data_IF_800409127679
#
_entry.id   IF_800409127679
#
_cell.length_a   1.000
_cell.length_b   1.000
_cell.length_c   1.000
_cell.angle_alpha   90.00
_cell.angle_beta   90.00
_cell.angle_gamma   90.00
#
_symmetry.space_group_name_H-M   'P 1'
#
loop_
_entity.id
_entity.type
_entity.pdbx_description
1 polymer ?
#
# COMPACT_ATOMS: atom_id res chain seq x y z
N UNK A 1 -39.74 28.25 20.93
CA UNK A 1 -39.18 27.48 22.35
C UNK A 1 -38.92 25.93 21.85
N UNK A 2 -40.11 25.13 21.53
CA UNK A 2 -40.10 23.66 21.58
C UNK A 2 -38.90 23.05 20.20
N UNK A 3 -39.15 24.29 19.33
CA UNK A 3 -38.91 23.71 18.08
C UNK A 3 -37.09 23.92 18.33
N UNK A 4 -36.46 24.83 19.06
CA UNK A 4 -35.26 25.52 19.41
C UNK A 4 -34.86 24.11 19.88
N UNK A 5 -35.47 23.82 21.31
CA UNK A 5 -35.18 22.58 22.16
C UNK A 5 -35.14 21.43 21.14
N UNK A 6 -35.94 20.87 20.51
CA UNK A 6 -35.97 19.55 19.32
C UNK A 6 -34.12 19.78 18.57
N UNK A 7 -34.14 21.23 18.63
CA UNK A 7 -32.99 20.84 17.35
C UNK A 7 -31.61 21.07 18.45
N UNK A 8 -31.61 21.44 19.14
CA UNK A 8 -30.38 21.38 20.14
C UNK A 8 -30.36 20.08 20.78
N UNK A 9 -31.62 19.58 20.94
CA UNK A 9 -31.06 18.04 21.37
C UNK A 9 -30.67 17.29 20.55
N UNK A 10 -30.66 17.36 19.03
CA UNK A 10 -30.92 16.51 18.31
C UNK A 10 -29.49 16.91 17.64
N UNK A 11 -28.85 18.08 17.92
CA UNK A 11 -27.45 18.56 17.70
C UNK A 11 -26.49 17.60 18.79
N UNK A 12 -26.79 18.37 20.04
CA UNK A 12 -26.33 16.83 21.09
C UNK A 12 -26.09 15.54 21.17
N UNK A 13 -27.15 15.15 20.40
CA UNK A 13 -26.97 13.62 20.33
C UNK A 13 -25.96 13.43 18.79
N UNK A 14 -26.33 14.36 18.26
CA UNK A 14 -24.97 14.25 17.01
C UNK A 14 -23.68 14.71 17.63
N UNK A 15 -23.57 15.47 18.12
CA UNK A 15 -22.41 15.64 18.69
C UNK A 15 -21.34 14.78 20.20
N UNK A 16 -22.42 14.18 20.75
CA UNK A 16 -22.12 13.82 22.05
C UNK A 16 -22.44 11.68 21.62
N UNK A 17 -23.06 11.32 20.89
CA UNK A 17 -23.73 10.02 20.71
C UNK A 17 -22.44 9.17 20.62
N UNK A 18 -21.66 9.30 19.48
CA UNK A 18 -20.51 9.03 19.11
C UNK A 18 -19.60 8.33 20.22
N UNK A 19 -19.59 9.29 20.87
CA UNK A 19 -18.56 9.18 22.09
C UNK A 19 -19.10 8.36 22.92
N UNK A 20 -19.70 7.73 23.36
CA UNK A 20 -20.91 6.74 24.23
C UNK A 20 -20.52 5.68 23.17
N UNK A 21 -19.93 5.17 22.02
CA UNK A 21 -20.38 3.92 21.38
C UNK A 21 -18.75 3.78 21.98
N UNK A 22 -18.29 2.39 22.38
CA UNK A 22 -17.20 2.36 23.26
C UNK A 22 -15.88 1.71 21.68
N UNK A 23 -14.45 1.98 21.45
CA UNK A 23 -13.70 1.63 20.83
C UNK A 23 -12.90 0.66 21.62
N UNK A 24 -13.29 -0.68 21.88
CA UNK A 24 -11.89 -1.11 22.43
C UNK A 24 -11.22 -1.89 21.58
N UNK A 25 -10.24 -2.23 22.15
CA UNK A 25 -9.28 -2.75 21.77
C UNK A 25 -9.64 -4.45 21.15
N UNK A 26 -8.83 -5.10 19.97
CA UNK A 26 -9.20 -5.62 19.55
C UNK A 26 -8.78 -7.33 20.26
N UNK A 27 -10.28 -7.93 20.84
CA UNK A 27 -9.60 -9.04 21.46
C UNK A 27 -8.64 -10.37 20.31
N UNK A 28 -7.88 -10.61 20.85
CA UNK A 28 -7.10 -12.17 20.55
C UNK A 28 -6.38 -11.39 19.26
N UNK A 29 -5.89 -10.25 19.00
CA UNK A 29 -4.84 -9.55 18.33
C UNK A 29 -3.36 -9.66 19.35
N UNK A 30 -2.46 -9.66 18.46
CA UNK A 30 -1.10 -10.25 19.26
C UNK A 30 -0.03 -9.11 18.83
N UNK A 31 1.11 -8.82 19.50
CA UNK A 31 2.59 -8.02 18.92
C UNK A 31 2.62 -8.81 17.37
N UNK A 32 2.64 -7.43 16.22
CA UNK A 32 2.98 -8.44 14.82
C UNK A 32 4.22 -9.28 14.66
N UNK A 33 5.13 -8.68 15.60
CA UNK A 33 6.29 -10.09 15.66
C UNK A 33 6.45 -11.34 16.20
N UNK A 34 5.14 -11.72 16.87
CA UNK A 34 4.55 -12.94 17.24
C UNK A 34 4.02 -13.42 16.11
N UNK A 35 3.17 -13.12 15.14
CA UNK A 35 2.50 -13.50 13.84
C UNK A 35 3.80 -13.72 12.65
N UNK A 36 5.15 -13.15 12.87
CA UNK A 36 6.24 -13.57 12.07
C UNK A 36 6.52 -15.11 11.73
N UNK A 37 6.82 -15.01 10.19
CA UNK A 37 7.23 -16.27 9.91
C UNK A 37 8.84 -16.57 10.30
N UNK A 38 9.38 -17.82 9.49
CA UNK A 38 10.17 -18.33 9.77
C UNK A 38 11.88 -17.23 9.04
N UNK A 39 11.25 -16.77 7.83
CA UNK A 39 11.81 -15.87 6.71
C UNK A 39 11.43 -14.54 6.89
N UNK A 40 10.91 -14.15 8.61
CA UNK A 40 10.51 -12.42 8.40
C UNK A 40 11.52 -12.27 8.75
N UNK A 41 12.24 -11.17 8.28
CA UNK A 41 13.37 -9.72 8.94
C UNK A 41 12.49 -8.76 9.53
N UNK A 42 13.42 -8.03 10.63
CA UNK A 42 12.63 -6.91 10.93
C UNK A 42 13.95 -5.86 11.22
N UNK A 43 13.97 -4.68 10.53
CA UNK A 43 14.65 -3.45 10.90
C UNK A 43 14.19 -2.37 11.40
N UNK A 44 14.81 -1.59 12.45
CA UNK A 44 14.15 -0.32 13.25
C UNK A 44 14.61 0.99 12.32
N UNK A 45 13.88 1.95 11.76
CA UNK A 45 13.73 2.59 11.19
C UNK A 45 13.23 3.94 11.82
N UNK A 46 13.46 4.86 11.55
CA UNK A 46 12.57 5.86 12.53
C UNK A 46 11.61 5.56 13.86
N UNK A 47 12.41 4.70 14.62
CA UNK A 47 11.44 4.27 15.90
C UNK A 47 10.12 3.46 15.27
N UNK A 48 10.08 2.60 13.52
CA UNK A 48 9.27 1.59 13.13
C UNK A 48 10.02 0.17 12.79
N UNK A 49 9.30 -0.67 13.73
CA UNK A 49 10.26 -1.80 13.33
C UNK A 49 9.50 -2.65 12.05
N UNK A 50 10.41 -1.89 10.96
CA UNK A 50 9.57 -2.21 9.20
C UNK A 50 9.85 -4.27 9.18
N UNK A 51 8.62 -4.80 8.95
CA UNK A 51 9.11 -6.03 8.57
C UNK A 51 9.31 -6.22 7.03
N UNK A 52 10.35 -7.23 7.21
CA UNK A 52 10.53 -7.75 5.31
C UNK A 52 10.59 -9.31 4.54
N UNK A 53 10.99 -9.28 4.02
CA UNK A 53 10.77 -10.62 3.23
C UNK A 53 12.30 -10.06 2.10
N UNK A 54 13.76 -11.42 1.84
CA UNK A 54 14.36 -10.94 1.20
C UNK A 54 14.48 -12.52 0.59
N UNK A 55 15.18 -12.73 -0.69
CA UNK A 55 15.90 -13.41 -1.55
C UNK A 55 16.95 -13.29 -2.58
N UNK A 56 17.86 -13.96 -2.88
CA UNK A 56 18.86 -13.65 -3.85
C UNK A 56 20.09 -12.70 -3.06
N UNK A 57 20.84 -12.45 -4.41
CA UNK A 57 21.91 -11.60 -3.84
C UNK A 57 22.05 -11.38 -5.44
N UNK A 58 22.83 -9.85 -5.27
CA UNK A 58 23.12 -9.47 -6.62
C UNK A 58 23.23 -7.55 -6.26
N UNK A 59 24.08 -6.93 -7.01
CA UNK A 59 24.51 -5.18 -7.09
C UNK A 59 23.03 -4.66 -7.06
N UNK A 60 21.87 -5.40 -8.00
CA UNK A 60 20.94 -4.72 -7.95
C UNK A 60 20.39 -4.77 -7.15
N UNK A 61 19.30 -4.04 -6.29
CA UNK A 61 18.03 -3.99 -5.05
C UNK A 61 16.59 -4.14 -6.05
N UNK A 62 15.82 -4.67 -6.05
CA UNK A 62 14.65 -5.01 -6.97
C UNK A 62 13.49 -4.97 -5.18
N UNK A 63 13.22 -3.80 -4.88
CA UNK A 63 12.33 -3.35 -3.83
C UNK A 63 10.94 -3.37 -3.97
N UNK A 64 10.18 -4.13 -3.73
CA UNK A 64 8.66 -4.56 -3.51
C UNK A 64 7.24 -3.86 -2.44
N UNK A 65 6.63 -2.80 -2.93
CA UNK A 65 5.67 -2.34 -2.36
C UNK A 65 4.48 -2.84 -2.63
N UNK A 66 3.62 -3.43 -1.76
CA UNK A 66 2.46 -3.97 -1.81
C UNK A 66 1.29 -3.33 -1.80
N UNK A 67 0.22 -3.14 -2.02
CA UNK A 67 -1.10 -2.28 -2.32
C UNK A 67 -2.03 -2.53 -0.96
N UNK A 68 -2.86 -1.65 -0.59
CA UNK A 68 -3.46 -1.28 0.32
C UNK A 68 -4.24 -2.52 0.64
N UNK A 69 -4.36 -2.64 1.92
CA UNK A 69 -5.05 -4.73 2.81
C UNK A 69 -4.22 -5.48 2.01
N UNK A 70 -2.96 -5.39 1.65
CA UNK A 70 -2.07 -6.73 1.29
C UNK A 70 -1.02 -6.40 2.07
N UNK A 71 0.51 -7.17 2.05
CA UNK A 71 1.48 -7.53 2.88
C UNK A 71 2.84 -7.94 1.61
N UNK A 72 3.72 -8.26 2.29
CA UNK A 72 4.76 -8.94 1.64
C UNK A 72 4.15 -10.34 1.24
N UNK A 73 3.01 -11.11 1.63
CA UNK A 73 2.23 -11.92 0.85
C UNK A 73 2.15 -12.08 -0.07
N UNK A 74 1.34 -10.85 -0.79
CA UNK A 74 1.63 -10.12 -2.02
C UNK A 74 2.21 -10.68 -3.18
N UNK A 75 3.59 -10.77 -2.69
CA UNK A 75 4.78 -11.05 -3.55
C UNK A 75 5.67 -12.07 -3.76
N UNK A 76 4.42 -13.14 -2.67
CA UNK A 76 4.94 -14.56 -2.73
C UNK A 76 5.52 -15.57 -4.15
N UNK A 77 5.02 -15.30 -5.27
CA UNK A 77 4.45 -15.92 -6.57
C UNK A 77 5.86 -15.44 -7.47
N UNK A 78 6.28 -14.33 -7.19
CA UNK A 78 7.18 -13.46 -7.85
C UNK A 78 8.73 -13.01 -7.37
N UNK A 79 8.29 -13.14 -5.83
CA UNK A 79 9.95 -12.92 -5.39
C UNK A 79 11.01 -13.59 -5.25
N UNK A 80 10.41 -15.34 -5.75
CA UNK A 80 11.55 -16.50 -5.97
C UNK A 80 12.12 -16.23 -7.37
N UNK A 81 11.45 -16.29 -9.03
CA UNK A 81 11.84 -15.80 -9.67
C UNK A 81 12.53 -14.75 -10.23
N UNK A 82 12.05 -13.52 -9.40
CA UNK A 82 13.36 -12.49 -9.43
C UNK A 82 14.46 -12.36 -8.55
N UNK A 83 14.86 -13.28 -7.95
CA UNK A 83 15.73 -13.47 -7.18
C UNK A 83 16.32 -14.09 -7.56
N UNK A 84 16.25 -14.89 -8.73
CA UNK A 84 17.05 -15.51 -9.75
C UNK A 84 18.63 -14.84 -10.20
N UNK A 85 18.34 -13.35 -10.23
CA UNK A 85 18.60 -12.30 -10.91
C UNK A 85 19.26 -10.91 -10.27
N UNK A 86 18.35 -11.10 -8.67
CA UNK A 86 18.60 -9.83 -8.29
C UNK A 86 18.75 -9.90 -6.38
N UNK A 87 19.02 -8.96 -5.87
CA UNK A 87 18.73 -8.58 -4.38
C UNK A 87 17.29 -8.10 -4.34
N UNK A 88 16.51 -8.94 -4.00
CA UNK A 88 14.63 -8.78 -3.76
C UNK A 88 14.38 -8.85 -2.36
N UNK A 89 13.69 -7.92 -2.21
CA UNK A 89 13.00 -7.46 -0.77
C UNK A 89 11.82 -7.02 -0.92
N UNK A 90 10.67 -7.66 -0.34
CA UNK A 90 9.35 -7.31 -0.07
C UNK A 90 9.39 -6.81 1.13
N UNK A 91 8.72 -5.78 1.29
CA UNK A 91 8.55 -5.06 2.86
C UNK A 91 7.04 -4.38 3.21
N UNK A 92 6.51 -4.42 4.29
CA UNK A 92 5.45 -4.11 5.17
C UNK A 92 5.27 -2.97 5.05
N UNK A 93 4.27 -1.75 4.37
CA UNK A 93 4.60 -0.49 4.70
C UNK A 93 3.96 -0.30 5.89
N UNK A 94 3.85 0.73 6.26
CA UNK A 94 3.50 1.19 7.54
C UNK A 94 2.29 1.12 7.70
N UNK A 95 1.46 0.34 8.86
CA UNK A 95 -0.08 0.23 9.34
C UNK A 95 -0.14 -1.64 8.29
N UNK A 96 0.28 -1.88 7.49
CA UNK A 96 0.28 -3.08 7.29
C UNK A 96 1.47 -4.66 7.52
N UNK A 97 0.84 -5.92 7.00
CA UNK A 97 1.62 -6.69 7.48
C UNK A 97 1.66 -7.13 9.16
N UNK A 98 3.53 -6.94 8.86
CA UNK A 98 3.64 -7.61 10.48
C UNK A 98 4.76 -6.04 11.05
N UNK A 99 4.83 -5.02 9.78
CA UNK A 99 5.05 -3.62 10.93
C UNK A 99 4.41 -3.40 11.78
N UNK A 100 5.37 -2.07 12.29
CA UNK A 100 4.72 -2.06 13.78
C UNK A 100 3.94 -0.66 13.26
N UNK A 101 3.12 -0.78 14.49
CA UNK A 101 1.83 0.31 14.11
C UNK A 101 1.51 0.84 15.40
N UNK A 102 3.18 2.08 15.73
CA UNK A 102 2.61 3.17 16.65
C UNK A 102 1.06 3.59 16.70
N UNK A 103 0.53 3.90 18.01
CA UNK A 103 -0.51 4.64 18.00
C UNK A 103 -0.29 6.66 17.91
N UNK A 104 -1.59 6.98 17.69
CA UNK A 104 -1.03 8.66 17.44
C UNK A 104 -0.44 9.33 18.81
N UNK A 105 -0.86 8.86 19.69
CA UNK A 105 -0.20 9.33 20.77
C UNK A 105 1.18 9.40 20.97
N UNK A 106 1.72 7.79 20.14
CA UNK A 106 3.03 7.72 20.34
C UNK A 106 4.03 8.45 19.33
N UNK A 107 3.34 8.86 18.14
CA UNK A 107 4.01 9.67 17.16
C UNK A 107 4.40 11.32 17.65
N UNK A 108 5.21 11.22 17.41
CA UNK A 108 6.12 12.72 17.78
C UNK A 108 6.49 13.63 16.40
N UNK A 109 7.03 13.56 16.31
CA UNK A 109 7.19 14.57 14.82
C UNK A 109 7.32 14.09 13.54
N UNK A 110 7.39 12.49 13.17
CA UNK A 110 7.24 11.73 11.80
C UNK A 110 5.90 11.10 12.28
N UNK A 111 5.41 11.20 11.04
CA UNK A 111 3.97 10.32 10.90
C UNK A 111 4.49 9.31 9.80
N UNK A 112 4.40 8.25 10.09
CA UNK A 112 4.87 7.12 8.94
C UNK A 112 3.50 6.40 8.15
N UNK A 113 2.75 7.19 8.57
CA UNK A 113 1.16 6.68 7.84
C UNK A 113 0.66 7.88 7.12
N UNK A 114 1.65 9.03 7.04
CA UNK A 114 1.49 10.15 5.67
C UNK A 114 2.36 9.29 4.46
N UNK A 115 2.08 10.28 3.23
CA UNK A 115 2.74 9.89 2.33
C UNK A 115 4.31 10.39 2.19
N UNK A 116 4.30 11.18 3.35
CA UNK A 116 6.11 11.91 3.37
C UNK A 116 6.76 10.65 3.95
N UNK A 117 5.74 10.39 5.02
CA UNK A 117 6.87 9.19 5.74
C UNK A 117 6.74 8.05 5.67
N UNK A 118 6.14 7.33 4.29
CA UNK A 118 5.60 5.93 3.85
C UNK A 118 7.65 6.33 2.80
N UNK A 119 7.29 7.25 2.19
CA UNK A 119 8.67 8.30 1.11
C UNK A 119 9.60 7.95 2.18
N UNK A 120 9.74 8.16 3.06
CA UNK A 120 10.93 8.53 3.76
C UNK A 120 11.67 6.85 4.46
N UNK A 121 10.21 6.65 4.62
CA UNK A 121 10.98 4.75 5.43
C UNK A 121 11.20 4.09 4.35
N UNK A 122 11.02 4.19 2.70
CA UNK A 122 11.27 3.44 1.73
C UNK A 122 12.25 3.71 1.74
N UNK A 123 13.42 5.18 1.36
CA UNK A 123 14.20 5.64 1.13
C UNK A 123 15.42 5.24 1.90
N UNK A 124 14.98 5.29 3.06
CA UNK A 124 15.62 4.75 4.26
C UNK A 124 15.79 3.14 4.33
N UNK A 125 14.91 2.38 3.82
CA UNK A 125 15.12 0.81 3.77
C UNK A 125 16.03 0.52 2.78
N UNK A 126 15.77 1.49 1.77
CA UNK A 126 17.20 1.05 0.76
C UNK A 126 18.63 1.25 1.16
N UNK A 127 18.61 2.51 2.09
CA UNK A 127 19.82 2.90 2.37
C UNK A 127 20.72 2.14 3.47
N UNK A 128 19.77 1.30 4.23
CA UNK A 128 19.81 0.56 5.24
C UNK A 128 20.33 -0.95 4.79
N UNK A 129 19.54 -1.36 3.53
CA UNK A 129 20.27 -2.03 2.81
C UNK A 129 21.45 -2.38 2.19
N UNK A 130 22.41 -1.13 2.18
CA UNK A 130 23.41 -0.58 1.53
C UNK A 130 23.45 -0.35 0.23
N UNK A 131 22.37 -0.13 -0.38
CA UNK A 131 22.43 0.15 -1.49
C UNK A 131 21.85 1.82 -1.84
N UNK A 132 22.48 2.41 -3.18
CA UNK A 132 22.13 3.90 -3.25
C UNK A 132 21.22 3.98 -4.35
N UNK A 133 20.64 2.66 -4.93
CA UNK A 133 19.12 3.20 -5.59
C UNK A 133 18.67 1.91 -5.78
N UNK A 134 17.35 1.60 -5.76
CA UNK A 134 16.59 0.60 -6.22
C UNK A 134 15.99 0.83 -7.16
N UNK A 135 15.29 -0.42 -7.99
CA UNK A 135 14.38 -0.67 -8.87
C UNK A 135 12.91 -0.78 -7.87
N UNK A 136 11.94 -0.15 -8.23
CA UNK A 136 10.71 -0.11 -7.05
C UNK A 136 9.92 -0.83 -8.29
N UNK A 137 8.77 -1.69 -7.42
CA UNK A 137 7.68 -2.69 -8.15
C UNK A 137 6.53 -2.01 -7.18
N UNK A 138 5.56 -1.38 -7.25
CA UNK A 138 4.75 -1.04 -6.46
C UNK A 138 3.14 -1.50 -6.74
N UNK A 139 2.46 -2.11 -6.29
CA UNK A 139 1.01 -2.27 -6.87
C UNK A 139 0.21 -1.47 -5.95
N UNK A 140 -0.97 -0.83 -6.75
CA UNK A 140 -2.03 -0.10 -6.42
C UNK A 140 -1.25 1.12 -5.32
N UNK A 141 -2.07 1.41 -4.34
CA UNK A 141 -1.60 2.25 -3.39
C UNK A 141 0.25 2.18 -3.36
N UNK A 142 0.79 1.08 -3.14
CA UNK A 142 2.23 1.04 -3.27
C UNK A 142 3.00 1.29 -4.31
N UNK A 143 2.44 1.55 -5.68
CA UNK A 143 3.02 2.03 -7.19
C UNK A 143 2.46 3.57 -6.85
N UNK A 144 1.71 4.17 -6.53
CA UNK A 144 1.25 5.32 -5.89
C UNK A 144 2.88 5.87 -4.71
N UNK A 145 3.18 5.28 -4.11
CA UNK A 145 4.50 5.37 -3.06
C UNK A 145 5.46 5.32 -3.90
N UNK A 146 5.75 4.27 -4.95
CA UNK A 146 6.85 4.22 -5.90
C UNK A 146 7.39 5.31 -6.67
N UNK A 147 5.99 6.03 -6.92
CA UNK A 147 5.87 6.82 -7.61
C UNK A 147 6.12 8.15 -7.20
N UNK A 148 6.19 8.51 -5.72
CA UNK A 148 5.99 9.67 -4.85
C UNK A 148 7.90 9.51 -4.75
N UNK A 149 8.43 8.34 -4.05
CA UNK A 149 9.71 8.50 -4.22
C UNK A 149 10.57 8.86 -5.09
N UNK A 150 10.57 8.50 -6.41
CA UNK A 150 10.42 8.80 -7.66
C UNK A 150 10.42 10.23 -8.19
N UNK A 151 9.37 11.00 -7.67
CA UNK A 151 9.55 12.23 -7.67
C UNK A 151 10.16 13.21 -6.52
N UNK A 152 10.07 12.61 -5.67
CA UNK A 152 11.11 13.25 -4.54
C UNK A 152 12.30 13.21 -4.41
N UNK A 153 12.99 11.80 -4.89
CA UNK A 153 14.00 11.14 -5.05
C UNK A 153 14.60 10.41 -6.05
N UNK A 154 14.39 11.22 -7.21
CA UNK A 154 15.09 10.53 -8.33
C UNK A 154 16.52 9.78 -8.36
N UNK A 155 16.96 10.01 -7.64
CA UNK A 155 18.47 9.72 -7.75
C UNK A 155 18.81 8.03 -6.89
N UNK A 156 17.48 8.00 -6.32
CA UNK A 156 17.36 7.02 -5.25
C UNK A 156 16.62 5.82 -6.38
N UNK A 157 16.01 5.78 -7.45
CA UNK A 157 15.16 4.99 -8.01
C UNK A 157 15.82 4.65 -9.59
N UNK A 158 16.49 3.80 -9.99
CA UNK A 158 16.74 3.20 -10.90
C UNK A 158 15.67 3.04 -11.96
N UNK A 159 14.67 2.27 -11.72
CA UNK A 159 13.49 2.28 -12.75
C UNK A 159 12.30 2.16 -11.80
N UNK A 160 11.22 1.91 -12.46
CA UNK A 160 9.64 2.02 -12.00
C UNK A 160 9.13 0.73 -12.65
N UNK A 161 8.42 0.26 -11.55
CA UNK A 161 7.14 -1.06 -12.18
C UNK A 161 6.09 -0.55 -11.65
N UNK A 162 4.86 -0.06 -12.30
CA UNK A 162 3.67 0.66 -11.66
C UNK A 162 2.71 -0.06 -12.14
N UNK A 163 1.76 -1.47 -10.69
CA UNK A 163 1.56 -2.36 -11.17
C UNK A 163 -0.39 -2.24 -10.83
N UNK A 164 -0.81 -1.74 -11.58
CA UNK A 164 -2.26 -0.93 -11.17
C UNK A 164 -2.32 0.10 -10.15
N UNK A 165 -1.39 1.05 -10.40
CA UNK A 165 -1.00 2.14 -9.37
C UNK A 165 -2.09 2.90 -9.40
N UNK A 166 -2.45 2.73 -7.83
CA UNK A 166 -4.10 4.02 -7.63
C UNK A 166 -3.50 5.50 -7.79
N UNK A 167 -3.34 6.22 -8.91
CA UNK A 167 -2.12 7.14 -9.09
C UNK A 167 -3.88 8.44 -9.34
N UNK A 168 -4.66 8.01 -10.00
CA UNK A 168 -6.02 8.87 -10.13
C UNK A 168 -6.64 8.98 -9.23
N UNK A 169 -7.34 8.08 -8.09
CA UNK A 169 -8.53 7.32 -7.05
C UNK A 169 -8.29 9.03 -6.54
N UNK A 170 -9.86 9.65 -6.42
CA UNK A 170 -9.90 10.88 -5.90
C UNK A 170 -10.73 10.91 -4.58
N UNK A 171 -11.10 10.03 -3.97
CA UNK A 171 -11.70 9.67 -2.60
C UNK A 171 -11.14 10.91 -1.73
N UNK A 172 -9.75 11.45 -1.46
CA UNK A 172 -9.69 12.30 -0.44
C UNK A 172 -10.16 13.67 -0.84
N UNK A 173 -10.69 13.90 -2.03
CA UNK A 173 -11.87 15.05 -1.89
C UNK A 173 -13.03 15.08 -1.76
N UNK A 174 -13.57 13.69 -1.35
CA UNK A 174 -14.63 13.70 -1.26
C UNK A 174 -15.26 14.33 -0.06
N UNK A 175 -16.62 15.72 -0.20
CA UNK A 175 -16.42 16.66 0.95
C UNK A 175 -17.40 16.11 2.23
N UNK A 176 -18.08 14.79 1.96
CA UNK A 176 -18.71 13.68 2.96
C UNK A 176 -17.40 13.57 3.76
N UNK A 177 -16.39 12.61 3.21
CA UNK A 177 -15.40 12.13 3.62
C UNK A 177 -14.10 13.24 4.67
N UNK A 178 -13.84 14.49 3.95
CA UNK A 178 -13.34 14.69 4.93
C UNK A 178 -14.25 15.35 6.01
N UNK A 179 -15.31 15.67 5.92
CA UNK A 179 -16.42 16.01 7.24
C UNK A 179 -16.06 14.81 8.01
N UNK A 180 -16.71 13.62 8.26
CA UNK A 180 -16.06 12.77 8.86
C UNK A 180 -14.53 12.60 9.35
N UNK A 181 -13.62 12.36 8.52
CA UNK A 181 -12.34 12.12 8.57
C UNK A 181 -11.37 13.13 10.01
N UNK A 182 -12.30 14.72 9.68
CA UNK A 182 -11.98 15.77 10.12
C UNK A 182 -12.22 16.28 11.39
N UNK A 183 -13.62 15.56 11.79
CA UNK A 183 -14.03 15.80 13.13
C UNK A 183 -13.88 14.83 14.09
N UNK A 184 -13.81 15.22 15.29
CA UNK A 184 -13.50 14.27 16.85
C UNK A 184 -14.31 12.67 16.75
N UNK A 185 -15.59 13.11 16.05
CA UNK A 185 -16.09 11.79 15.90
C UNK A 185 -15.62 10.73 15.03
N UNK A 186 -15.49 11.25 14.16
CA UNK A 186 -14.74 10.40 12.76
C UNK A 186 -13.50 10.11 12.94
N UNK A 187 -12.95 10.54 13.94
CA UNK A 187 -11.78 10.01 14.75
C UNK A 187 -11.82 8.84 15.41
N UNK A 188 -12.47 8.83 16.22
CA UNK A 188 -13.44 8.33 17.78
C UNK A 188 -13.95 6.87 17.18
N UNK A 189 -14.90 6.88 15.74
CA UNK A 189 -15.27 5.79 15.57
C UNK A 189 -14.31 5.22 14.23
N UNK A 190 -13.82 5.86 13.64
CA UNK A 190 -12.53 5.50 12.82
C UNK A 190 -12.33 4.04 12.78
N UNK A 191 -11.71 3.85 13.78
CA UNK A 191 -11.24 2.34 14.01
C UNK A 191 -12.31 1.15 13.64
N UNK A 192 -13.51 1.27 14.13
CA UNK A 192 -15.03 0.69 13.90
C UNK A 192 -15.02 0.36 12.32
N UNK A 193 -14.89 1.45 11.53
CA UNK A 193 -15.27 1.69 10.21
C UNK A 193 -13.89 1.02 9.17
N UNK A 194 -12.64 1.07 9.88
CA UNK A 194 -11.47 0.41 9.58
C UNK A 194 -12.05 -1.13 9.71
N UNK A 195 -12.27 -1.57 10.57
CA UNK A 195 -12.76 -3.29 10.90
C UNK A 195 -13.95 -3.30 10.15
N UNK A 196 -14.91 -2.56 9.65
CA UNK A 196 -15.85 -3.15 8.34
C UNK A 196 -15.12 -3.09 7.59
N UNK A 197 -14.42 -2.44 7.18
CA UNK A 197 -13.97 -2.32 5.47
C UNK A 197 -13.02 -3.66 5.28
N UNK A 198 -11.65 -3.68 6.42
CA UNK A 198 -11.14 -4.56 6.01
C UNK A 198 -11.48 -6.22 6.65
N UNK A 199 -12.31 -6.27 7.58
CA UNK A 199 -12.58 -7.31 8.58
C UNK A 199 -13.31 -8.32 7.35
N UNK A 200 -13.87 -8.65 6.18
CA UNK A 200 -14.19 -9.20 5.49
C UNK A 200 -13.06 -9.58 4.28
N UNK A 201 -11.87 -10.07 4.22
CA UNK A 201 -10.93 -9.81 3.50
C UNK A 201 -11.15 -10.47 2.10
N UNK A 202 -12.02 -11.49 2.00
CA UNK A 202 -12.83 -11.96 0.90
C UNK A 202 -13.20 -11.16 0.04
N UNK A 203 -14.22 -10.10 0.60
CA UNK A 203 -14.82 -9.20 -0.39
C UNK A 203 -13.84 -8.45 -1.36
N UNK A 204 -12.75 -8.26 -0.51
CA UNK A 204 -11.62 -7.25 -1.33
C UNK A 204 -11.24 -8.06 -2.20
N UNK A 205 -10.41 -9.33 -2.14
CA UNK A 205 -9.84 -10.18 -2.92
C UNK A 205 -10.92 -10.39 -4.19
N UNK A 206 -12.27 -10.86 -3.89
CA UNK A 206 -13.44 -11.37 -4.79
C UNK A 206 -13.54 -9.98 -6.01
N UNK A 207 -13.28 -8.94 -5.47
CA UNK A 207 -13.42 -8.13 -6.34
C UNK A 207 -11.72 -7.53 -6.91
N UNK A 208 -10.60 -7.74 -6.37
CA UNK A 208 -9.30 -7.76 -7.07
C UNK A 208 -8.84 -8.85 -8.10
N UNK A 209 -9.42 -9.98 -7.74
CA UNK A 209 -9.34 -11.29 -8.68
C UNK A 209 -10.20 -10.87 -9.80
N UNK A 210 -10.01 -10.96 -11.29
CA UNK A 210 -10.41 -11.31 -12.67
C UNK A 210 -11.42 -12.74 -12.02
N UNK A 211 -10.47 -13.83 -12.37
CA UNK A 211 -10.80 -15.46 -11.56
C UNK A 211 -10.83 -15.44 -10.65
N UNK A 212 -11.82 -15.32 -9.25
CA UNK A 212 -12.37 -15.48 -8.45
C UNK A 212 -12.18 -16.97 -7.62
N UNK A 213 -12.04 -18.20 -8.93
CA UNK A 213 -11.70 -19.62 -8.76
C UNK A 213 -10.22 -20.06 -8.08
N UNK A 214 -9.73 -19.20 -8.09
CA UNK A 214 -8.27 -19.24 -8.31
C UNK A 214 -7.89 -19.07 -6.79
N UNK A 215 -8.99 -18.33 -6.10
CA UNK A 215 -8.53 -18.09 -4.50
C UNK A 215 -8.70 -19.12 -3.63
N UNK A 216 -7.66 -19.46 -3.53
CA UNK A 216 -7.46 -20.90 -2.80
C UNK A 216 -7.86 -20.55 -0.88
N UNK A 217 -8.05 -21.15 -0.10
CA UNK A 217 -7.89 -20.83 1.44
C UNK A 217 -6.37 -20.56 2.02
N UNK A 218 -5.62 -21.10 1.04
CA UNK A 218 -4.33 -20.45 1.81
C UNK A 218 -3.94 -18.95 1.50
N UNK A 219 -3.80 -18.79 0.53
CA UNK A 219 -4.46 -17.04 -0.07
C UNK A 219 -5.27 -16.34 0.96
N UNK A 220 -6.44 -16.75 1.09
CA UNK A 220 -7.24 -15.67 1.97
C UNK A 220 -6.98 -16.13 3.88
N UNK A 221 -6.12 -16.91 4.09
CA UNK A 221 -5.51 -16.79 5.16
C UNK A 221 -4.13 -16.04 5.29
N UNK A 222 -3.31 -16.58 4.37
CA UNK A 222 -2.67 -15.13 4.24
C UNK A 222 -2.54 -13.63 4.20
N UNK A 223 -3.62 -13.28 3.46
CA UNK A 223 -4.17 -12.38 3.73
C UNK A 223 -4.91 -11.59 5.03
N UNK A 224 -5.73 -12.53 5.69
CA UNK A 224 -6.10 -12.71 7.10
C UNK A 224 -4.96 -12.77 8.63
N UNK A 225 -4.14 -13.14 8.33
CA UNK A 225 -2.94 -13.12 8.72
C UNK A 225 -2.64 -11.95 9.32
N UNK A 226 -2.32 -10.78 9.22
CA UNK A 226 -1.90 -9.64 9.23
C UNK A 226 -2.97 -8.60 10.50
N UNK A 227 -4.55 -9.45 10.10
CA UNK A 227 -5.45 -8.68 11.05
C UNK A 227 -5.18 -9.25 12.19
N UNK A 228 -4.63 -10.44 12.76
CA UNK A 228 -4.64 -11.07 14.07
C UNK A 228 -3.41 -9.94 14.60
N UNK A 229 -2.64 -8.88 14.25
CA UNK A 229 -2.12 -8.39 14.57
C UNK A 229 -2.60 -6.89 15.07
N UNK A 230 -2.02 -6.37 16.41
CA UNK A 230 -2.68 -5.23 17.31
C UNK A 230 -2.58 -4.21 16.20
N UNK A 231 -3.51 -3.43 16.95
CA UNK A 231 -3.85 -1.90 16.56
C UNK A 231 -4.14 -1.53 14.89
N UNK A 232 -4.40 -2.80 14.30
CA UNK A 232 -4.46 -2.55 12.82
C UNK A 232 -5.38 -1.75 12.35
N UNK A 233 -6.79 -1.87 13.12
CA UNK A 233 -7.41 -1.16 12.69
C UNK A 233 -7.68 0.21 13.13
N UNK A 234 -6.84 1.07 13.88
CA UNK A 234 -6.21 2.19 14.23
C UNK A 234 -5.14 3.10 13.34
N UNK A 235 -4.24 2.07 12.84
CA UNK A 235 -3.63 1.87 11.99
C UNK A 235 -3.81 2.54 10.53
N UNK A 236 -4.93 1.92 10.04
CA UNK A 236 -5.61 1.66 8.90
C UNK A 236 -6.05 2.74 9.00
N UNK A 237 -6.94 3.45 9.88
CA UNK A 237 -7.30 4.71 10.05
C UNK A 237 -6.79 6.00 10.24
N UNK A 238 -5.36 5.86 10.76
CA UNK A 238 -4.55 7.09 10.52
C UNK A 238 -3.95 7.23 9.24
N UNK A 239 -3.88 6.07 8.55
CA UNK A 239 -3.49 5.90 7.04
C UNK A 239 -4.56 6.70 6.42
N UNK A 240 -5.97 6.93 6.78
CA UNK A 240 -7.05 7.19 6.00
C UNK A 240 -6.86 8.99 6.19
N UNK A 241 -6.84 8.94 7.72
CA UNK A 241 -6.26 10.20 7.77
C UNK A 241 -5.51 11.34 7.55
N UNK A 242 -4.35 10.94 7.17
CA UNK A 242 -2.96 11.32 7.00
C UNK A 242 -2.80 11.35 5.18
N UNK A 243 -4.12 10.53 4.64
CA UNK A 243 -4.29 10.80 3.09
C UNK A 243 -4.69 12.29 2.18
N UNK A 244 -3.82 12.78 1.37
CA UNK A 244 -3.97 13.54 0.22
C UNK A 244 -4.06 13.54 -0.45
N UNK A 245 -4.86 14.47 -1.52
CA UNK A 245 -4.86 14.47 -3.04
C UNK A 245 -3.32 14.78 -3.61
N UNK A 246 -2.94 13.59 -4.05
CA UNK A 246 -2.04 13.61 -4.83
C UNK A 246 -2.01 15.17 -5.84
N UNK A 247 -0.68 15.40 -6.33
CA UNK A 247 -0.28 16.28 -7.07
C UNK A 247 0.38 16.06 -8.46
N UNK A 248 -0.77 15.70 -9.20
CA UNK A 248 -0.33 15.42 -10.64
C UNK A 248 0.54 15.95 -11.14
N UNK A 249 1.13 17.10 -11.15
CA UNK A 249 1.98 17.75 -12.07
C UNK A 249 3.41 17.31 -11.75
N UNK A 250 3.81 16.05 -10.42
CA UNK A 250 4.57 15.54 -10.37
C UNK A 250 4.85 14.70 -11.31
N UNK A 251 3.82 14.38 -12.27
CA UNK A 251 3.97 12.94 -13.13
C UNK A 251 5.37 13.64 -14.64
N UNK A 252 4.57 14.42 -14.99
CA UNK A 252 5.35 14.77 -15.93
C UNK A 252 7.12 14.96 -15.89
N UNK A 253 7.62 15.44 -15.17
CA UNK A 253 8.72 15.76 -14.72
C UNK A 253 9.50 14.29 -13.86
N UNK A 254 9.14 13.12 -14.16
CA UNK A 254 9.94 11.72 -13.83
C UNK A 254 10.20 11.47 -14.77
N UNK A 255 11.74 11.43 -14.82
CA UNK A 255 12.17 11.05 -15.88
C UNK A 255 13.41 9.77 -15.03
N UNK A 256 12.30 8.89 -14.70
CA UNK A 256 12.76 7.50 -14.39
C UNK A 256 12.38 6.45 -15.72
N UNK A 257 13.13 5.95 -15.90
CA UNK A 257 12.35 4.47 -16.85
C UNK A 257 11.54 3.70 -16.14
N UNK A 258 10.22 3.71 -16.88
CA UNK A 258 9.11 3.44 -16.18
C UNK A 258 8.36 2.30 -16.93
N UNK A 259 7.72 1.50 -16.49
CA UNK A 259 6.90 0.00 -17.05
C UNK A 259 5.73 -0.15 -16.30
N UNK A 260 4.39 0.81 -16.54
CA UNK A 260 3.25 0.42 -16.53
C UNK A 260 2.40 -0.84 -16.47
N UNK A 261 2.16 -1.48 -15.66
CA UNK A 261 1.14 -2.81 -16.07
C UNK A 261 -0.33 -2.54 -15.79
N UNK A 262 -0.99 -3.21 -16.25
CA UNK A 262 -2.59 -3.69 -15.70
C UNK A 262 -3.17 -4.13 -16.25
N UNK A 263 -3.93 -5.23 -15.24
CA UNK A 263 -4.77 -6.19 -15.33
C UNK A 263 -6.16 -5.89 -16.51
N UNK A 264 -6.46 -5.83 -17.73
CA UNK A 264 -7.54 -5.75 -18.43
C UNK A 264 -9.09 -6.07 -17.43
N UNK A 265 -8.91 -6.51 -16.19
CA UNK A 265 -10.06 -6.64 -15.81
C UNK A 265 -9.95 -5.95 -14.47
N UNK A 266 -9.20 -5.20 -14.26
CA UNK A 266 -9.03 -4.39 -12.92
C UNK A 266 -10.33 -3.84 -12.21
N UNK A 267 -11.02 -4.26 -11.49
CA UNK A 267 -12.42 -3.27 -10.92
C UNK A 267 -12.49 -2.71 -9.75
N UNK A 268 -10.96 -2.30 -9.44
CA UNK A 268 -10.44 -1.21 -8.35
C UNK A 268 -9.73 -0.18 -8.99
N UNK A 269 -8.65 0.03 -9.94
CA UNK A 269 -8.34 0.85 -10.88
C UNK A 269 -8.60 0.75 -12.26
N UNK A 270 -9.61 1.81 -12.54
CA UNK A 270 -9.61 1.74 -14.30
C UNK A 270 -8.23 1.59 -15.12
N UNK A 271 -8.68 0.86 -15.80
CA UNK A 271 -7.35 0.43 -16.99
C UNK A 271 -7.18 2.12 -17.54
N UNK A 272 -8.21 2.43 -17.59
CA UNK A 272 -8.05 3.69 -18.44
C UNK A 272 -6.17 4.71 -17.89
N UNK A 273 -6.87 4.47 -15.99
CA UNK A 273 -5.96 4.90 -15.56
C UNK A 273 -4.49 5.12 -15.74
N UNK A 274 -4.24 3.60 -15.92
CA UNK A 274 -3.09 3.04 -16.08
C UNK A 274 -2.07 3.68 -17.30
N UNK A 275 -3.57 3.53 -18.27
CA UNK A 275 -3.05 3.88 -19.87
C UNK A 275 -3.06 5.44 -20.11
N UNK A 276 -3.65 6.38 -18.73
CA UNK A 276 -3.23 7.67 -18.79
C UNK A 276 -1.74 7.81 -17.84
N UNK A 277 -1.46 6.98 -16.90
CA UNK A 277 -0.22 7.39 -16.26
C UNK A 277 0.69 7.09 -17.63
N UNK A 278 1.09 5.87 -18.07
CA UNK A 278 1.72 5.50 -18.98
C UNK A 278 2.01 6.87 -20.28
N UNK A 279 0.69 7.55 -20.42
CA UNK A 279 1.05 8.88 -21.48
C UNK A 279 1.68 10.19 -20.69
N UNK A 280 1.76 10.29 -19.03
CA UNK A 280 1.62 11.51 -18.58
C UNK A 280 3.50 11.30 -18.16
N UNK A 281 4.12 9.75 -17.64
CA UNK A 281 4.74 9.78 -17.42
C UNK A 281 6.19 9.78 -18.68
N UNK A 282 7.15 10.77 -19.10
CA UNK A 282 7.98 10.97 -20.28
C UNK A 282 8.88 9.88 -20.66
N UNK A 283 9.45 8.53 -19.75
CA UNK A 283 9.98 7.21 -20.43
C UNK A 283 9.16 5.66 -19.57
N UNK A 284 7.81 6.04 -20.23
CA UNK A 284 7.15 4.73 -19.78
C UNK A 284 6.77 4.02 -20.63
N UNK A 285 6.40 2.66 -20.94
CA UNK A 285 6.44 1.68 -21.58
C UNK A 285 4.84 0.88 -20.86
N UNK A 286 3.87 0.71 -21.48
CA UNK A 286 2.54 -0.35 -21.07
C UNK A 286 2.34 -1.58 -21.51
N UNK A 287 1.95 -2.07 -20.44
CA UNK A 287 1.36 -3.49 -20.78
C UNK A 287 0.08 -3.64 -20.01
N UNK A 288 -0.99 -4.54 -21.39
CA UNK A 288 -1.96 -5.21 -20.30
C UNK A 288 -1.96 -6.23 -20.21
N UNK A 289 -2.62 -6.95 -19.07
CA UNK A 289 -2.10 -8.41 -19.27
C UNK A 289 -3.73 -8.88 -19.43
N UNK A 290 -4.33 -9.66 -20.32
CA UNK A 290 -5.44 -9.88 -20.44
C UNK A 290 -6.15 -11.07 -19.28
N UNK A 291 -7.50 -10.95 -19.08
CA UNK A 291 -7.67 -12.44 -18.36
C UNK A 291 -7.71 -11.91 -16.78
N UNK A 292 -7.10 -10.36 -16.54
CA UNK A 292 -6.46 -10.35 -15.34
C UNK A 292 -7.05 -9.39 -14.44
N UNK A 293 -7.03 -8.95 -12.85
CA UNK A 293 -7.64 -8.35 -12.17
C UNK A 293 -6.72 -7.16 -11.50
N UNK A 294 -6.89 -6.51 -11.06
CA UNK A 294 -5.72 -5.74 -9.99
C UNK A 294 -4.92 -6.18 -9.08
N UNK A 295 -4.20 -7.91 -9.53
CA UNK A 295 -3.35 -8.30 -8.64
C UNK A 295 -2.68 -9.15 -9.95
N UNK A 296 -2.20 -8.33 -10.61
CA UNK A 296 -1.51 -9.09 -11.85
C UNK A 296 -0.21 -10.32 -11.65
N UNK A 297 -0.06 -9.82 -10.27
CA UNK A 297 1.61 -10.48 -10.08
C UNK A 297 1.52 -11.60 -9.11
N UNK A 298 -0.04 -12.19 -8.65
CA UNK A 298 -0.51 -12.80 -8.00
C UNK A 298 -1.61 -13.97 -8.59
N UNK A 299 -2.27 -13.17 -9.53
CA UNK A 299 -3.66 -13.72 -10.78
C UNK A 299 -2.66 -14.33 -11.86
N UNK A 300 -1.48 -13.83 -12.63
CA UNK A 300 -0.71 -14.01 -13.85
C UNK A 300 0.41 -13.95 -13.87
N UNK A 301 0.94 -14.55 -12.58
CA UNK A 301 2.58 -14.34 -12.23
C UNK A 301 3.90 -14.37 -13.22
N UNK A 302 3.33 -15.99 -13.87
CA UNK A 302 4.37 -16.08 -15.17
C UNK A 302 4.01 -15.32 -16.25
N UNK A 303 3.09 -14.37 -16.98
CA UNK A 303 2.74 -13.50 -17.96
C UNK A 303 3.47 -12.25 -17.11
N UNK A 304 3.48 -11.74 -16.16
CA UNK A 304 3.87 -10.22 -14.97
C UNK A 304 5.16 -10.88 -15.33
N UNK A 305 5.96 -12.00 -14.84
CA UNK A 305 7.43 -12.18 -15.38
C UNK A 305 7.89 -11.83 -16.69
N UNK A 306 7.18 -12.61 -17.58
CA UNK A 306 7.50 -12.74 -18.77
C UNK A 306 7.70 -10.87 -19.25
N UNK A 307 7.25 -10.29 -18.97
CA UNK A 307 7.08 -8.67 -19.33
C UNK A 307 7.75 -7.88 -18.25
N UNK A 308 8.10 -8.17 -16.92
CA UNK A 308 9.02 -7.70 -16.14
C UNK A 308 10.70 -7.69 -16.55
N UNK A 309 10.97 -8.89 -16.54
CA UNK A 309 12.24 -9.43 -16.63
C UNK A 309 12.94 -8.64 -17.55
N UNK A 310 12.22 -8.70 -18.90
CA UNK A 310 13.29 -7.91 -19.99
C UNK A 310 13.05 -6.75 -19.85
N UNK A 311 12.27 -5.84 -18.94
CA UNK A 311 12.53 -4.40 -18.40
C UNK A 311 13.44 -4.24 -17.64
N UNK A 312 13.09 -5.03 -16.76
CA UNK A 312 14.37 -5.09 -15.42
C UNK A 312 16.21 -5.47 -16.12
N UNK A 313 16.36 -6.13 -16.91
CA UNK A 313 17.31 -6.60 -17.49
C UNK A 313 17.89 -5.43 -18.40
N UNK A 314 16.99 -5.00 -19.60
CA UNK A 314 16.85 -3.44 -19.93
C UNK A 314 17.75 -1.89 -19.12
N UNK A 315 17.63 -2.00 -17.83
CA UNK A 315 18.06 -0.92 -16.72
C UNK A 315 19.74 -1.30 -16.65
N UNK A 316 19.88 -2.19 -16.37
CA UNK A 316 21.46 -3.10 -16.63
C UNK A 316 22.04 -2.10 -17.67
N UNK A 317 21.86 -1.79 -18.83
CA UNK A 317 22.54 -1.64 -19.64
C UNK A 317 22.43 -0.09 -20.24
N UNK A 318 21.62 0.62 -19.53
CA UNK A 318 21.59 2.11 -19.22
C UNK A 318 22.82 2.95 -18.82
N UNK A 319 23.23 2.29 -17.59
CA UNK A 319 24.97 2.48 -16.78
C UNK A 319 25.93 3.09 -17.81
#
# INVERSE_FOLDING_TARGET
MKFIVIVVSLLSVVLIAPFLIPVRDLEGTVDPLLLADEDSMFVNIKNINIHYKSAGEGSTLVLLLHGFGASTFSWREVIGPLAEEYFVVAFDRPGFGFTSRPLREDLEVFNPYSMEGQVELTVSLIEHLGYEEAILIGNSAGGLTALEVAASYPQKVKGLVLVDAAVYTNDADNPFFKLLTNTPQGRHLGPLVSRIFLGNSRNLLDLAWYDTSKLTPDILEGYEKPLKAENWDRALWELTLARKPYDYSKIPVIYVPSLVITGDNDRIVPVEDSVRLAKELPLAQLSIIPDTGHLPHEESPGEFLEIVLPFLRSLATMD
#
